data_IF_549377948753
#
_entry.id   IF_549377948753
#
_cell.length_a   1.000
_cell.length_b   1.000
_cell.length_c   1.000
_cell.angle_alpha   90.00
_cell.angle_beta   90.00
_cell.angle_gamma   90.00
#
_symmetry.space_group_name_H-M   'P 1'
#
loop_
_entity.id
_entity.type
_entity.pdbx_description
1 polymer ?
#
# COMPACT_ATOMS: atom_id res chain seq x y z
N UNK A 1 1.34 11.14 -19.42
CA UNK A 1 2.29 10.36 -18.93
C UNK A 1 3.44 9.78 -19.60
N UNK A 2 4.69 10.06 -19.84
CA UNK A 2 5.76 9.15 -20.85
C UNK A 2 6.03 8.05 -20.64
N UNK A 3 4.40 6.96 -20.50
CA UNK A 3 4.87 5.39 -20.58
C UNK A 3 5.62 4.99 -19.58
N UNK A 4 6.10 5.35 -17.97
CA UNK A 4 6.98 4.75 -17.35
C UNK A 4 6.04 4.06 -16.28
N UNK A 5 6.63 3.23 -15.71
CA UNK A 5 6.25 1.92 -15.16
C UNK A 5 6.57 2.88 -13.14
N UNK A 6 5.45 3.32 -12.49
CA UNK A 6 5.52 3.30 -11.50
C UNK A 6 4.97 2.67 -10.04
N UNK A 7 5.85 2.62 -9.18
CA UNK A 7 5.58 1.12 -8.17
C UNK A 7 5.44 1.79 -7.11
N UNK A 8 4.33 1.62 -6.58
CA UNK A 8 3.64 1.95 -4.78
C UNK A 8 4.26 1.04 -3.81
N UNK A 9 5.19 1.44 -2.87
CA UNK A 9 5.63 0.84 -1.49
C UNK A 9 4.64 0.99 -0.20
N UNK A 10 4.01 0.39 0.13
CA UNK A 10 3.11 1.15 1.11
C UNK A 10 2.90 0.09 2.09
N UNK A 11 2.49 0.74 3.97
CA UNK A 11 2.29 0.74 4.73
C UNK A 11 0.92 0.84 5.38
N UNK A 12 0.75 -0.03 6.65
CA UNK A 12 -0.56 0.29 7.06
C UNK A 12 -1.25 1.50 7.38
N UNK A 13 -0.53 2.89 7.46
CA UNK A 13 -0.11 3.90 8.49
C UNK A 13 -1.18 4.56 6.86
N UNK A 14 -0.87 4.21 5.74
CA UNK A 14 -1.80 4.91 4.64
C UNK A 14 -3.75 4.49 4.94
N UNK A 15 -3.77 3.87 5.41
CA UNK A 15 -5.52 3.38 5.95
C UNK A 15 -5.65 3.85 7.24
N UNK A 16 -4.52 4.00 8.07
CA UNK A 16 -4.96 4.49 9.55
C UNK A 16 -5.28 6.24 9.10
N UNK A 17 -4.71 6.83 8.29
CA UNK A 17 -4.51 8.66 8.12
C UNK A 17 -5.60 8.56 7.30
N UNK A 18 -6.87 7.44 6.74
CA UNK A 18 -7.48 7.82 6.01
C UNK A 18 -7.18 8.54 4.47
N UNK A 19 -6.04 8.00 3.84
CA UNK A 19 -5.42 7.94 2.85
C UNK A 19 -5.75 7.08 1.60
N UNK A 20 -6.27 5.69 2.23
CA UNK A 20 -6.75 4.56 1.11
C UNK A 20 -7.48 5.05 -0.30
N UNK A 21 -8.37 5.85 0.17
CA UNK A 21 -9.47 6.55 -0.91
C UNK A 21 -8.18 6.83 -1.99
N UNK A 22 -7.28 7.83 -1.23
CA UNK A 22 -6.64 8.39 -2.63
C UNK A 22 -5.75 7.52 -3.35
N UNK A 23 -5.09 6.40 -2.70
CA UNK A 23 -4.61 5.48 -3.15
C UNK A 23 -5.32 4.61 -4.33
N UNK A 24 -6.48 4.75 -3.90
CA UNK A 24 -7.71 3.52 -4.75
C UNK A 24 -7.52 4.16 -6.40
N UNK A 25 -7.60 5.23 -5.85
CA UNK A 25 -8.25 6.65 -6.93
C UNK A 25 -6.88 6.33 -7.86
N UNK A 26 -5.35 7.08 -7.32
CA UNK A 26 -4.62 7.06 -8.17
C UNK A 26 -3.89 5.56 -8.95
N UNK A 27 -5.00 4.43 -8.10
CA UNK A 27 -4.46 3.34 -9.29
C UNK A 27 -5.47 3.01 -10.37
N UNK A 28 -6.75 3.52 -9.68
CA UNK A 28 -7.92 3.77 -10.65
C UNK A 28 -7.46 4.70 -11.96
N UNK A 29 -7.02 5.75 -11.92
CA UNK A 29 -6.50 6.76 -12.78
C UNK A 29 -5.50 6.07 -13.83
N UNK A 30 -4.76 4.84 -13.26
CA UNK A 30 -3.54 4.53 -14.09
C UNK A 30 -2.12 4.98 -13.56
N UNK A 31 -2.44 5.31 -12.35
CA UNK A 31 -1.14 6.37 -12.43
C UNK A 31 -0.41 5.36 -11.20
N UNK A 32 -0.23 4.17 -10.77
CA UNK A 32 0.30 3.58 -10.04
C UNK A 32 0.08 2.16 -11.01
N UNK A 33 1.39 1.44 -11.38
CA UNK A 33 0.97 0.28 -12.34
C UNK A 33 1.36 -1.09 -11.24
N UNK A 34 2.08 -0.97 -9.92
CA UNK A 34 2.58 -2.34 -8.69
C UNK A 34 2.05 -1.72 -7.62
N UNK A 35 1.90 -2.64 -6.72
CA UNK A 35 1.62 -2.09 -5.20
C UNK A 35 2.47 -3.33 -4.38
N UNK A 36 3.74 -2.97 -3.80
CA UNK A 36 4.71 -3.68 -2.82
C UNK A 36 4.16 -3.62 -1.16
N UNK A 37 4.03 -4.10 -0.81
CA UNK A 37 3.13 -4.23 0.58
C UNK A 37 3.27 -5.53 1.51
N UNK A 38 2.84 -5.27 2.89
CA UNK A 38 2.85 -6.30 3.67
C UNK A 38 1.50 -7.04 3.98
N UNK A 39 1.45 -7.97 4.55
CA UNK A 39 -0.21 -8.33 5.21
C UNK A 39 -0.73 -7.23 5.88
N UNK A 40 -0.63 -6.23 6.99
CA UNK A 40 -0.86 -5.51 7.33
C UNK A 40 -1.80 -4.25 6.23
N UNK A 41 -1.18 -3.74 5.58
CA UNK A 41 -2.17 -2.91 4.42
C UNK A 41 -3.12 -3.40 4.16
N UNK A 42 -3.47 -4.54 3.78
CA UNK A 42 -4.08 -5.35 2.53
C UNK A 42 -5.18 -5.61 3.53
N UNK A 43 -4.94 -5.98 4.89
CA UNK A 43 -5.94 -6.44 6.03
C UNK A 43 -6.43 -4.96 6.12
N UNK A 44 -6.14 -4.20 6.73
CA UNK A 44 -6.19 -3.09 6.99
C UNK A 44 -7.45 -2.33 5.86
N UNK A 45 -6.87 -2.48 4.57
CA UNK A 45 -7.96 -2.05 3.22
C UNK A 45 -9.13 -2.30 3.08
N UNK A 46 -8.92 -3.81 3.36
CA UNK A 46 -10.21 -4.63 3.70
C UNK A 46 -11.21 -4.35 4.60
N UNK A 47 -10.38 -4.27 5.56
CA UNK A 47 -11.09 -3.77 7.08
C UNK A 47 -12.22 -2.73 6.74
N UNK A 48 -11.23 -1.49 6.48
CA UNK A 48 -11.99 0.12 5.99
C UNK A 48 -13.24 -0.16 4.84
N UNK A 49 -12.49 -1.44 3.77
CA UNK A 49 -13.34 -1.69 2.81
C UNK A 49 -15.16 -2.41 3.13
N UNK A 50 -15.19 -2.87 4.35
CA UNK A 50 -16.29 -3.83 4.32
C UNK A 50 -16.72 -3.25 5.57
N UNK A 51 -16.08 -2.86 6.47
CA UNK A 51 -16.60 -2.09 8.14
C UNK A 51 -16.44 -1.07 8.60
N UNK A 52 -15.91 -0.36 7.70
CA UNK A 52 -15.36 1.29 7.49
C UNK A 52 -14.26 1.51 8.79
N UNK A 53 -14.02 0.39 9.22
CA UNK A 53 -12.39 0.95 10.46
C UNK A 53 -11.66 0.37 9.75
N UNK A 54 -10.12 0.78 10.53
CA UNK A 54 -8.87 0.19 10.96
C UNK A 54 -8.98 0.28 12.39
N UNK A 55 -8.20 -1.10 12.40
CA UNK A 55 -7.91 -1.49 13.95
C UNK A 55 -9.17 -1.06 15.29
N UNK A 56 -10.76 -1.20 14.54
CA UNK A 56 -11.74 -0.68 15.33
C UNK A 56 -11.82 0.00 15.44
N UNK A 57 -11.44 1.38 15.04
CA UNK A 57 -11.02 2.92 14.49
C UNK A 57 -12.14 3.34 13.19
N UNK A 58 -13.04 3.60 13.50
CA UNK A 58 -14.01 4.45 12.42
C UNK A 58 -12.73 5.23 11.52
N UNK A 59 -12.82 5.04 10.18
CA UNK A 59 -11.61 6.05 9.57
C UNK A 59 -12.16 7.57 9.21
N UNK A 60 -13.36 7.75 8.83
CA UNK A 60 -13.96 8.99 8.55
C UNK A 60 -13.85 10.00 9.65
N UNK A 61 -13.87 9.51 11.06
CA UNK A 61 -14.17 10.70 12.52
C UNK A 61 -13.14 10.19 13.27
N UNK A 62 -12.24 9.09 13.23
CA UNK A 62 -11.57 8.61 14.55
C UNK A 62 -12.37 7.80 15.66
N UNK A 63 -13.73 7.93 15.34
CA UNK A 63 -14.53 7.35 16.95
C UNK A 63 -14.03 5.93 16.96
N UNK A 64 -14.03 5.37 18.10
CA UNK A 64 -14.00 3.76 18.65
C UNK A 64 -15.36 3.27 17.70
N UNK A 65 -15.34 1.73 17.08
CA UNK A 65 -16.38 1.61 17.04
C UNK A 65 -16.90 0.50 17.77
N UNK A 66 -18.12 0.16 18.06
CA UNK A 66 -18.70 -0.66 19.36
C UNK A 66 -18.16 -2.06 19.03
N UNK A 67 -17.11 -2.73 19.86
CA UNK A 67 -16.65 -3.87 19.88
C UNK A 67 -15.41 -3.91 18.27
N UNK A 68 -14.88 -2.91 18.17
CA UNK A 68 -14.57 -2.61 16.83
C UNK A 68 -12.59 -3.93 16.99
N UNK A 69 -12.02 -3.97 18.00
CA UNK A 69 -11.38 -4.88 18.29
C UNK A 69 -11.21 -5.85 17.29
N UNK A 70 -12.88 -6.54 17.07
CA UNK A 70 -12.56 -8.07 16.33
C UNK A 70 -12.79 -8.05 15.05
N UNK A 71 -13.03 -6.57 14.49
CA UNK A 71 -13.12 -6.30 12.99
C UNK A 71 -11.82 -6.50 12.07
N UNK A 72 -10.85 -6.33 12.90
CA UNK A 72 -9.40 -6.90 11.99
C UNK A 72 -9.47 -8.23 11.55
N UNK A 73 -9.61 -8.87 12.81
CA UNK A 73 -10.25 -10.66 12.68
C UNK A 73 -11.32 -10.80 11.73
N UNK A 74 -12.56 -10.14 11.98
CA UNK A 74 -13.55 -10.44 11.35
C UNK A 74 -13.08 -9.98 9.63
N UNK A 75 -12.35 -9.52 9.08
CA UNK A 75 -11.80 -8.71 7.92
C UNK A 75 -10.78 -10.29 7.11
N UNK A 76 -9.71 -10.60 8.43
CA UNK A 76 -8.98 -12.04 8.21
C UNK A 76 -9.93 -12.76 7.69
N UNK A 77 -10.59 -13.12 8.65
CA UNK A 77 -11.67 -14.67 8.50
C UNK A 77 -12.62 -14.40 7.30
N UNK A 78 -12.97 -13.22 6.63
CA UNK A 78 -13.42 -12.79 5.40
C UNK A 78 -12.65 -13.62 4.21
N UNK A 79 -11.77 -12.91 4.05
CA UNK A 79 -10.68 -13.27 3.01
C UNK A 79 -10.27 -14.92 3.23
N UNK A 80 -9.83 -15.54 4.23
CA UNK A 80 -10.19 -16.77 4.49
C UNK A 80 -11.16 -17.49 3.97
N UNK A 81 -12.44 -17.20 4.14
CA UNK A 81 -13.74 -17.95 3.54
C UNK A 81 -13.53 -18.02 2.18
N UNK A 82 -13.44 -16.31 1.21
CA UNK A 82 -13.37 -16.01 0.13
C UNK A 82 -12.13 -17.02 -0.45
N UNK A 83 -11.37 -17.39 -0.21
CA UNK A 83 -9.63 -18.23 -0.20
C UNK A 83 -8.67 -17.66 -1.15
N UNK A 84 -9.03 -16.04 -1.02
CA UNK A 84 -8.09 -15.06 -1.63
C UNK A 84 -8.68 -13.76 -1.43
N UNK A 85 -7.81 -13.03 -1.91
CA UNK A 85 -7.97 -11.35 -2.35
C UNK A 85 -8.78 -11.02 -3.17
N UNK A 86 -8.94 -11.74 -5.00
CA UNK A 86 -9.34 -11.93 -5.90
C UNK A 86 -10.17 -12.56 -5.97
N UNK A 87 -10.33 -13.75 -5.16
CA UNK A 87 -11.41 -14.03 -5.13
C UNK A 87 -12.59 -13.38 -4.68
N UNK A 88 -12.24 -13.12 -3.70
CA UNK A 88 -13.21 -11.88 -2.43
C UNK A 88 -13.66 -11.06 -3.12
N UNK A 89 -12.84 -10.50 -4.50
CA UNK A 89 -13.68 -8.94 -5.23
C UNK A 89 -14.45 -9.62 -6.27
N UNK A 90 -14.11 -11.05 -6.97
CA UNK A 90 -14.76 -12.00 -7.93
C UNK A 90 -16.36 -11.76 -7.32
N UNK A 91 -16.37 -12.52 -5.57
CA UNK A 91 -17.50 -12.88 -5.26
C UNK A 91 -18.07 -11.18 -4.85
N UNK A 92 -17.92 -10.41 -5.20
CA UNK A 92 -18.76 -8.88 -4.72
C UNK A 92 -18.58 -8.39 -3.41
N UNK A 93 -17.66 -8.89 -2.10
CA UNK A 93 -17.77 -9.14 -0.94
C UNK A 93 -16.58 -7.87 -0.89
N UNK A 94 -15.56 -7.88 -1.74
CA UNK A 94 -14.98 -6.35 -1.44
C UNK A 94 -14.81 -5.71 -3.00
N UNK A 95 -15.68 -4.73 -2.62
CA UNK A 95 -16.22 -3.80 -3.78
C UNK A 95 -15.13 -2.15 -4.23
N UNK A 96 -15.01 -1.95 -2.88
CA UNK A 96 -13.98 -0.96 -2.92
C UNK A 96 -12.37 -0.84 -1.98
N UNK A 97 -11.72 -0.23 -2.39
CA UNK A 97 -10.19 -0.38 -1.22
C UNK A 97 -8.70 -0.34 -2.42
N UNK A 98 -7.79 -0.19 -2.08
CA UNK A 98 -6.59 -0.70 -2.99
C UNK A 98 -6.62 -1.79 -3.63
N UNK A 99 -7.08 -2.52 -2.85
CA UNK A 99 -6.65 -4.07 -2.79
C UNK A 99 -7.81 -4.61 -4.43
N UNK A 100 -8.73 -3.65 -3.96
CA UNK A 100 -10.36 -4.05 -4.78
C UNK A 100 -9.63 -3.49 -6.07
N UNK A 101 -8.93 -2.30 -6.52
CA UNK A 101 -8.36 -1.35 -7.53
C UNK A 101 -7.69 -2.18 -8.09
N UNK A 102 -6.53 -2.97 -7.66
CA UNK A 102 -5.35 -4.02 -7.89
C UNK A 102 -6.05 -4.97 -8.43
N UNK A 103 -7.08 -5.67 -8.17
CA UNK A 103 -7.50 -6.85 -8.71
C UNK A 103 -8.34 -6.84 -10.15
N UNK A 104 -9.20 -5.41 -9.59
CA UNK A 104 -9.91 -4.45 -11.07
C UNK A 104 -9.32 -4.35 -12.02
N UNK A 105 -8.26 -3.82 -12.06
CA UNK A 105 -7.24 -3.20 -12.70
C UNK A 105 -6.04 -4.19 -13.21
N UNK A 106 -6.28 -5.31 -12.71
CA UNK A 106 -5.22 -6.22 -12.59
C UNK A 106 -3.78 -5.48 -12.89
N UNK A 107 -3.39 -4.59 -11.95
CA UNK A 107 -2.10 -4.36 -11.65
C UNK A 107 -1.26 -5.51 -10.41
N UNK A 108 -0.18 -6.05 -10.93
CA UNK A 108 0.07 -6.48 -9.90
C UNK A 108 0.74 -6.51 -8.19
N UNK A 109 -0.04 -7.10 -7.23
CA UNK A 109 0.78 -6.61 -5.87
C UNK A 109 1.48 -7.78 -5.37
N UNK A 110 2.53 -7.41 -4.53
CA UNK A 110 3.14 -8.72 -3.68
C UNK A 110 2.88 -8.29 -1.89
N UNK A 111 2.17 -8.83 -1.13
CA UNK A 111 2.24 -8.86 -0.05
C UNK A 111 3.19 -9.97 0.68
N UNK A 112 4.05 -9.16 1.22
CA UNK A 112 5.44 -10.01 2.08
C UNK A 112 4.84 -10.12 3.10
N UNK A 113 5.06 -11.48 3.87
CA UNK A 113 4.65 -11.83 5.43
C UNK A 113 6.21 -10.80 6.42
N UNK A 114 5.70 -10.83 7.50
CA UNK A 114 6.31 -10.49 8.61
C UNK A 114 6.12 -11.28 9.84
N UNK A 115 7.14 -11.03 10.70
CA UNK A 115 6.59 -11.67 12.22
C UNK A 115 5.52 -11.38 13.17
N UNK A 116 5.21 -10.34 12.44
CA UNK A 116 3.42 -9.76 13.30
C UNK A 116 2.75 -10.18 12.79
N UNK A 117 2.33 -10.80 11.75
CA UNK A 117 1.24 -10.69 10.72
C UNK A 117 0.38 -11.41 11.62
N UNK A 118 -0.83 -11.45 11.80
CA UNK A 118 -2.27 -11.69 12.23
C UNK A 118 -2.82 -12.27 10.77
N UNK A 119 -2.84 -13.82 11.21
CA UNK A 119 -3.31 -14.64 9.97
C UNK A 119 -2.42 -15.37 9.41
N UNK A 120 -1.44 -14.95 8.27
CA UNK A 120 -1.99 -13.96 8.02
C UNK A 120 -2.89 -14.20 6.82
N UNK A 121 -3.54 -13.24 5.48
CA UNK A 121 -4.07 -13.72 4.22
C UNK A 121 -3.52 -14.50 3.39
N UNK A 122 -3.96 -15.39 2.67
CA UNK A 122 -3.98 -16.45 1.88
C UNK A 122 -2.81 -15.79 1.07
N UNK A 123 -2.87 -14.88 0.34
CA UNK A 123 -2.52 -13.92 -0.73
C UNK A 123 -1.12 -13.41 -0.06
N UNK A 124 -0.72 -13.69 0.84
CA UNK A 124 1.02 -13.36 1.91
C UNK A 124 1.48 -14.25 1.45
N UNK A 125 3.21 -14.04 0.89
CA UNK A 125 3.84 -14.80 1.29
C UNK A 125 5.01 -14.80 1.98
N UNK A 126 4.92 -15.68 2.91
CA UNK A 126 5.60 -16.36 3.86
C UNK A 126 7.21 -16.08 4.27
N UNK A 127 7.47 -16.85 3.11
CA UNK A 127 9.22 -17.07 3.11
C UNK A 127 9.19 -15.64 2.18
N UNK A 128 10.44 -15.36 3.04
CA UNK A 128 10.95 -13.98 2.37
C UNK A 128 12.20 -13.74 1.14
N UNK A 129 12.70 -14.74 1.04
CA UNK A 129 13.14 -15.17 0.12
C UNK A 129 12.70 -15.40 -1.55
N UNK A 130 11.60 -16.13 -1.35
CA UNK A 130 10.72 -15.82 -2.61
C UNK A 130 9.93 -14.62 -2.40
N UNK A 131 9.60 -13.73 -1.41
CA UNK A 131 8.62 -12.25 -1.30
C UNK A 131 10.31 -11.35 -2.12
N UNK A 132 11.06 -11.21 -1.70
CA UNK A 132 12.14 -10.46 -2.48
C UNK A 132 12.63 -10.99 -3.72
N UNK A 133 12.68 -12.34 -4.07
CA UNK A 133 12.47 -12.76 -5.35
C UNK A 133 11.35 -11.87 -6.49
N UNK A 134 9.92 -11.95 -5.76
CA UNK A 134 8.73 -10.92 -6.72
C UNK A 134 9.03 -10.01 -6.49
N UNK A 135 9.52 -9.13 -5.25
CA UNK A 135 9.77 -7.66 -5.44
C UNK A 135 10.90 -7.36 -6.38
N UNK A 136 11.62 -8.29 -6.56
CA UNK A 136 12.59 -7.49 -7.82
C UNK A 136 12.41 -7.74 -9.21
N UNK A 137 11.42 -9.01 -9.33
CA UNK A 137 10.15 -8.89 -10.37
C UNK A 137 9.62 -8.04 -10.55
N UNK A 138 8.69 -7.50 -9.93
CA UNK A 138 7.96 -6.40 -9.92
C UNK A 138 8.59 -4.93 -10.44
N UNK A 139 9.85 -4.86 -9.38
CA UNK A 139 10.61 -3.82 -9.44
C UNK A 139 11.41 -3.59 -11.19
N UNK A 140 11.29 -4.20 -11.74
CA UNK A 140 11.79 -4.49 -13.00
C UNK A 140 11.32 -3.39 -14.40
N UNK A 141 12.33 -2.44 -14.47
CA UNK A 141 11.58 -1.54 -14.93
C UNK A 141 10.70 -0.26 -15.03
N UNK A 142 10.91 -0.07 -13.47
CA UNK A 142 10.22 0.80 -12.63
C UNK A 142 10.76 2.02 -13.32
N UNK A 143 10.29 3.36 -13.16
CA UNK A 143 10.96 4.12 -13.82
C UNK A 143 10.42 5.22 -12.14
N UNK A 144 9.69 5.45 -11.39
CA UNK A 144 9.59 5.53 -9.97
C UNK A 144 9.11 4.79 -9.34
N UNK A 145 9.18 5.03 -7.71
CA UNK A 145 8.90 4.33 -6.90
C UNK A 145 8.49 5.24 -5.67
N UNK A 146 7.29 5.06 -5.55
CA UNK A 146 6.58 5.92 -4.25
C UNK A 146 6.79 5.18 -3.06
N UNK A 147 7.43 5.79 -1.88
CA UNK A 147 7.50 4.91 -0.60
C UNK A 147 6.64 5.56 0.41
N UNK A 148 5.27 5.07 1.00
CA UNK A 148 4.97 5.51 1.98
C UNK A 148 4.40 4.94 2.85
N UNK A 149 5.55 5.77 4.31
CA UNK A 149 4.94 5.23 5.99
C UNK A 149 5.11 4.07 6.18
N UNK A 150 6.51 3.20 5.81
CA UNK A 150 6.68 1.64 5.82
C UNK A 150 8.51 1.63 5.75
N UNK A 151 9.15 1.97 6.77
CA UNK A 151 10.54 1.91 6.90
C UNK A 151 10.90 0.99 6.64
N UNK A 152 10.18 -0.65 6.48
CA UNK A 152 11.00 -1.79 6.40
C UNK A 152 10.84 -1.99 4.90
N UNK A 153 9.56 -2.31 4.78
CA UNK A 153 9.60 -2.58 3.28
C UNK A 153 9.88 -1.53 1.85
N UNK A 154 10.14 -0.21 3.00
CA UNK A 154 10.75 0.96 1.92
C UNK A 154 12.74 0.26 2.09
N UNK A 155 12.74 0.39 2.85
CA UNK A 155 14.47 0.17 2.66
C UNK A 155 14.43 -1.20 2.20
N UNK A 156 14.02 -2.43 2.30
CA UNK A 156 13.89 -3.61 1.51
C UNK A 156 13.99 -3.02 -0.06
N UNK A 157 12.82 -1.96 -0.41
CA UNK A 157 12.87 -1.99 -1.84
C UNK A 157 13.90 -1.18 -2.66
N UNK A 158 14.37 -0.17 -1.49
CA UNK A 158 15.64 0.86 -2.10
C UNK A 158 16.64 -0.22 -2.13
N UNK A 159 16.99 -1.42 -1.55
CA UNK A 159 18.10 -2.29 -1.56
C UNK A 159 17.96 -2.86 -3.09
N UNK A 160 16.76 -3.03 -3.57
CA UNK A 160 16.62 -3.30 -5.01
C UNK A 160 17.03 -3.02 -6.26
N UNK A 161 16.79 -1.26 -5.69
CA UNK A 161 16.68 -0.57 -6.83
C UNK A 161 17.99 -0.19 -7.30
N UNK A 162 18.07 -0.02 -8.76
CA UNK A 162 18.89 0.72 -9.48
C UNK A 162 18.98 2.24 -9.50
N UNK A 163 20.37 2.65 -9.43
CA UNK A 163 20.38 4.25 -9.04
C UNK A 163 19.63 5.01 -10.32
N UNK A 164 19.15 4.60 -11.18
CA UNK A 164 18.60 5.52 -12.20
C UNK A 164 16.90 5.89 -11.86
N UNK A 165 16.46 5.05 -10.96
CA UNK A 165 14.93 5.09 -10.64
C UNK A 165 14.80 5.99 -9.85
N UNK A 166 13.95 6.97 -9.96
CA UNK A 166 13.07 8.27 -9.14
C UNK A 166 12.58 7.56 -8.17
N UNK A 167 13.21 7.99 -7.26
CA UNK A 167 12.27 7.50 -5.85
C UNK A 167 11.73 8.60 -4.81
N UNK A 168 10.72 8.53 -4.55
CA UNK A 168 9.92 9.63 -3.27
C UNK A 168 9.32 8.73 -1.96
N UNK A 169 10.22 9.08 -1.38
CA UNK A 169 9.78 9.17 0.24
C UNK A 169 8.55 9.89 0.83
N UNK A 170 7.78 9.53 1.64
CA UNK A 170 6.95 9.82 2.37
C UNK A 170 6.46 9.30 3.84
N UNK A 171 7.25 9.86 5.02
CA UNK A 171 7.05 9.32 6.50
C UNK A 171 6.93 10.69 7.37
N UNK A 172 5.85 10.49 8.29
CA UNK A 172 5.85 11.29 9.27
C UNK A 172 7.21 11.63 10.28
N UNK A 173 8.04 10.51 10.07
CA UNK A 173 9.36 10.11 11.01
C UNK A 173 10.08 10.09 9.93
N UNK A 174 11.22 11.07 10.71
CA UNK A 174 12.28 11.96 9.85
C UNK A 174 13.39 11.47 9.58
N UNK A 175 13.94 10.40 10.88
CA UNK A 175 14.57 9.25 10.43
C UNK A 175 14.45 7.84 9.86
N UNK A 176 13.09 7.67 9.39
CA UNK A 176 12.97 6.97 8.15
C UNK A 176 13.26 7.82 6.89
N UNK A 177 12.86 8.83 6.43
CA UNK A 177 13.31 9.31 5.67
C UNK A 177 15.02 9.87 5.15
N UNK A 178 15.53 9.83 6.55
CA UNK A 178 16.96 10.28 6.35
C UNK A 178 17.57 8.63 5.74
N UNK A 179 17.29 7.47 6.65
CA UNK A 179 18.02 6.22 6.06
C UNK A 179 17.49 5.82 4.49
N UNK A 180 16.76 6.48 3.80
CA UNK A 180 16.51 6.22 2.98
C UNK A 180 17.07 7.30 1.66
N UNK A 181 17.47 8.48 2.41
CA UNK A 181 17.82 9.38 1.43
C UNK A 181 19.71 8.98 1.52
N UNK A 182 20.24 8.44 2.58
CA UNK A 182 21.75 8.28 2.20
C UNK A 182 22.00 7.03 1.58
N UNK A 183 20.80 6.66 0.78
CA UNK A 183 21.62 5.70 -0.59
C UNK A 183 22.46 6.09 -1.82
N UNK A 184 23.01 7.60 -1.37
CA UNK A 184 23.30 7.78 -2.92
C UNK A 184 22.51 8.49 -4.28
N UNK A 185 21.47 7.57 -3.55
CA UNK A 185 20.21 8.23 -4.78
C UNK A 185 20.40 9.51 -4.95
N UNK A 186 21.03 10.26 -5.97
CA UNK A 186 21.22 11.94 -6.30
C UNK A 186 18.98 12.02 -6.59
N UNK A 187 19.02 11.25 -6.91
CA UNK A 187 17.13 11.04 -7.70
C UNK A 187 16.40 10.50 -6.50
N UNK A 188 16.28 10.53 -5.08
CA UNK A 188 15.57 10.72 -4.25
C UNK A 188 14.99 12.20 -3.67
N UNK A 189 13.50 11.94 -3.16
CA UNK A 189 12.74 13.18 -3.04
C UNK A 189 12.29 12.47 -1.61
N UNK A 190 12.69 13.53 -0.32
CA UNK A 190 11.93 12.58 1.10
C UNK A 190 11.45 13.71 1.37
N UNK A 191 10.02 13.43 1.65
CA UNK A 191 9.43 14.40 2.64
C UNK A 191 8.51 13.95 3.88
N UNK A 192 9.18 14.58 4.92
CA UNK A 192 8.57 15.04 6.27
C UNK A 192 7.55 14.92 6.29
N UNK A 193 5.99 14.15 6.25
CA UNK A 193 4.50 14.60 6.56
C UNK A 193 3.99 13.58 6.90
N UNK A 194 2.87 14.15 7.03
CA UNK A 194 1.64 12.94 7.36
C UNK A 194 1.26 12.77 6.16
N UNK A 195 0.74 11.46 6.02
CA UNK A 195 0.53 10.76 4.56
C UNK A 195 -1.26 11.10 4.46
N UNK A 196 -1.74 11.04 5.37
CA UNK A 196 -3.66 11.08 5.26
C UNK A 196 -3.48 12.77 4.64
N UNK A 197 -2.59 13.92 5.01
CA UNK A 197 -3.12 15.02 4.57
C UNK A 197 -2.04 15.12 3.10
N UNK A 198 -1.24 14.57 2.89
CA UNK A 198 -0.30 14.71 1.71
C UNK A 198 -0.63 13.94 0.83
N UNK A 199 -1.62 12.84 0.85
CA UNK A 199 -1.83 12.11 -0.32
C UNK A 199 -3.39 12.45 -0.96
N UNK A 200 -4.22 12.83 -0.21
CA UNK A 200 -5.32 13.40 -0.98
C UNK A 200 -4.88 14.74 -1.94
N UNK A 201 -4.01 15.77 -0.95
CA UNK A 201 -3.74 16.60 -1.83
C UNK A 201 -3.14 16.83 -3.55
N UNK A 202 -2.07 15.72 -3.39
CA UNK A 202 -1.82 14.86 -4.64
C UNK A 202 -2.35 14.57 -5.87
N UNK A 203 -3.51 13.77 -4.87
CA UNK A 203 -5.08 12.92 -5.33
C UNK A 203 -5.69 14.10 -6.38
N UNK A 204 -5.71 15.04 -5.64
CA UNK A 204 -6.74 16.61 -6.11
C UNK A 204 -5.56 17.51 -7.19
N UNK A 205 -4.62 17.16 -7.06
CA UNK A 205 -3.79 17.87 -8.06
C UNK A 205 -3.61 17.14 -9.13
N UNK A 206 -3.36 16.14 -9.20
CA UNK A 206 -3.62 14.95 -10.21
C UNK A 206 -4.61 15.03 -10.97
N UNK A 207 -5.77 14.77 -10.02
CA UNK A 207 -7.39 15.02 -10.78
C UNK A 207 -7.42 16.25 -11.58
N UNK A 208 -6.67 17.37 -11.27
CA UNK A 208 -7.01 18.82 -11.99
C UNK A 208 -6.13 18.85 -13.08
N UNK A 209 -5.20 17.59 -13.39
CA UNK A 209 -4.21 18.37 -14.41
C UNK A 209 -4.59 16.76 -15.60
N UNK A 210 -5.35 16.52 -15.09
CA UNK A 210 -5.65 15.00 -16.15
C UNK A 210 -7.32 15.92 -16.49
N UNK A 211 -8.02 16.68 -16.25
CA UNK A 211 -8.89 17.06 -16.61
C UNK A 211 -8.94 18.38 -18.11
#
# INVERSE_FOLDING_TARGET
>A
KEGGKIVLVGGPAIVHTGASDSIATLIRFGFIDAVLAGNALAVHDIEYSILGTSLGMNVSDGTLAIRGHRNHMQAINSVFKAGSIPKMVANKILTKGIMYECVKRKIPFVLAGSLRDDGPLPDVITDMTVAQKKYKEILKDAKMVIMISTMLHSIATGNMLPAEVKVIVVDINQPTVTKLMDRGTWQALGIVSDVGAFLPLVTQEIQKLVK
#
